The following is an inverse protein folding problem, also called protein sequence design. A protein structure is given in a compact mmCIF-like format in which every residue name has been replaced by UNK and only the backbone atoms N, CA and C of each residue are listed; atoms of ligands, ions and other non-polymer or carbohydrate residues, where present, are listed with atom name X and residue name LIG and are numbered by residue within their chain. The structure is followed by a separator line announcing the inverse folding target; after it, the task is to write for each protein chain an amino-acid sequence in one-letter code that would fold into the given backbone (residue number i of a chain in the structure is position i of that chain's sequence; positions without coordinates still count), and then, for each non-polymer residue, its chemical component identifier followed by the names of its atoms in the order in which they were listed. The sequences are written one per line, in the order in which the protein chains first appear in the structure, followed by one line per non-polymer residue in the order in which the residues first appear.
data_IF_819398090584
#
_entry.id   IF_819398090584
#
_cell.length_a   1.000
_cell.length_b   1.000
_cell.length_c   1.000
_cell.angle_alpha   90.00
_cell.angle_beta   90.00
_cell.angle_gamma   90.00
#
_symmetry.space_group_name_H-M   'P 1'
#
loop_
_entity.id
_entity.type
_entity.pdbx_description
1 polymer ?
#
# COMPACT_ATOMS: atom_id res chain seq x y z
N UNK A 1 11.96 2.33 26.60
CA UNK A 1 11.19 2.36 24.75
C UNK A 1 9.97 2.14 24.70
N UNK A 2 9.74 3.28 23.75
CA UNK A 2 8.17 2.86 23.08
C UNK A 2 8.41 1.69 22.57
N UNK A 3 7.66 0.82 22.50
CA UNK A 3 7.31 -0.03 21.60
C UNK A 3 6.84 0.71 20.29
N UNK A 4 8.08 -0.05 19.12
CA UNK A 4 7.36 0.20 17.68
C UNK A 4 6.21 0.16 17.59
N UNK A 5 5.45 0.83 16.66
CA UNK A 5 3.95 0.60 16.30
C UNK A 5 4.02 0.04 15.21
N UNK A 6 3.36 -1.09 14.89
CA UNK A 6 2.76 -2.34 13.33
C UNK A 6 2.44 -1.45 12.78
N UNK A 7 3.22 -1.45 11.30
CA UNK A 7 2.57 -1.18 10.35
C UNK A 7 2.53 -2.04 8.90
N UNK A 8 1.36 -2.47 8.47
CA UNK A 8 1.27 -3.44 7.11
C UNK A 8 1.68 -2.46 5.73
N UNK A 9 2.37 -3.18 4.77
CA UNK A 9 2.79 -2.55 3.81
C UNK A 9 2.30 -3.89 2.87
N UNK A 10 0.85 -3.35 2.12
CA UNK A 10 0.10 -5.10 1.54
C UNK A 10 0.34 -4.39 0.16
N UNK A 11 0.90 -5.50 -0.50
CA UNK A 11 0.59 -5.20 -2.41
C UNK A 11 0.08 -6.31 -2.89
N UNK A 12 -0.67 -5.74 -4.04
CA UNK A 12 -1.60 -6.67 -4.85
C UNK A 12 -0.79 -7.04 -6.11
N UNK A 13 -1.62 -7.76 -7.11
CA UNK A 13 -1.13 -8.30 -7.97
C UNK A 13 0.39 -7.68 -9.04
N UNK A 14 1.25 -8.88 -9.37
CA UNK A 14 2.69 -8.63 -9.83
C UNK A 14 3.71 -7.72 -9.86
N UNK A 15 3.09 -6.86 -8.07
CA UNK A 15 4.38 -6.27 -7.88
C UNK A 15 5.53 -7.12 -7.00
N UNK A 16 5.34 -8.13 -7.13
CA UNK A 16 6.42 -8.92 -6.25
C UNK A 16 7.49 -9.34 -7.60
N UNK A 17 7.32 -8.39 -9.00
CA UNK A 17 7.62 -8.32 -10.35
C UNK A 17 8.49 -7.77 -10.72
N UNK A 18 8.64 -6.53 -10.02
CA UNK A 18 8.88 -5.44 -9.85
C UNK A 18 10.88 -5.39 -10.18
N UNK A 19 11.29 -4.78 -11.09
CA UNK A 19 12.96 -4.86 -11.50
C UNK A 19 12.70 -5.86 -12.24
N UNK A 20 12.12 -6.88 -13.12
CA UNK A 20 11.91 -7.84 -14.04
C UNK A 20 11.21 -7.56 -15.05
N UNK A 21 10.15 -6.59 -15.53
CA UNK A 21 9.47 -6.19 -16.36
C UNK A 21 9.78 -4.80 -16.56
N UNK A 22 9.98 -4.11 -17.71
CA UNK A 22 10.39 -2.96 -18.17
C UNK A 22 10.41 -2.11 -17.51
N UNK A 23 12.08 -1.66 -17.10
CA UNK A 23 12.69 -1.17 -16.21
C UNK A 23 12.45 0.65 -16.55
N UNK A 24 12.33 0.51 -18.22
CA UNK A 24 11.67 2.20 -18.71
C UNK A 24 10.64 2.90 -17.93
N UNK A 25 9.68 1.78 -17.63
CA UNK A 25 8.50 2.43 -17.16
C UNK A 25 8.21 2.04 -15.23
N UNK A 26 8.98 1.17 -14.70
CA UNK A 26 8.95 0.52 -13.19
C UNK A 26 9.84 1.50 -12.35
N UNK A 27 11.03 1.73 -13.35
CA UNK A 27 12.12 2.45 -13.17
C UNK A 27 12.69 0.96 -12.38
N UNK A 28 14.93 1.34 -11.89
CA UNK A 28 15.62 0.15 -11.92
C UNK A 28 15.10 -0.74 -10.00
N UNK A 29 14.49 -0.02 -9.69
CA UNK A 29 14.30 -0.55 -7.93
C UNK A 29 13.09 -1.69 -8.05
N UNK A 30 14.13 -2.91 -7.88
CA UNK A 30 13.37 -4.10 -7.10
C UNK A 30 12.61 -3.96 -6.61
N UNK A 31 11.39 -5.39 -6.08
CA UNK A 31 10.38 -5.55 -4.80
C UNK A 31 11.13 -5.27 -3.73
N UNK A 32 12.57 -5.99 -3.34
CA UNK A 32 13.49 -6.26 -2.47
C UNK A 32 13.52 -4.75 -2.22
N UNK A 33 14.18 -3.61 -3.13
CA UNK A 33 14.62 -2.17 -2.93
C UNK A 33 13.28 -1.62 -1.97
N UNK A 34 12.25 -1.81 -2.73
CA UNK A 34 10.60 -1.56 -1.94
C UNK A 34 10.62 -1.69 -0.44
N UNK A 35 10.99 -3.28 -0.38
CA UNK A 35 10.35 -3.84 0.88
C UNK A 35 11.84 -3.13 2.42
N UNK A 36 12.95 -3.35 1.91
CA UNK A 36 14.00 -1.76 2.37
C UNK A 36 14.15 -0.31 2.21
N UNK A 37 13.19 -0.18 1.87
CA UNK A 37 12.97 1.69 1.45
C UNK A 37 11.95 1.85 2.46
N UNK A 38 10.86 0.35 2.93
CA UNK A 38 9.83 1.11 3.52
C UNK A 38 10.40 0.58 4.94
N UNK A 39 11.02 -0.55 5.16
CA UNK A 39 11.51 -1.00 6.75
C UNK A 39 12.36 0.23 7.35
N UNK A 40 13.18 0.65 6.43
CA UNK A 40 14.31 1.82 7.03
C UNK A 40 13.37 3.02 7.00
N UNK A 41 12.50 3.40 6.17
CA UNK A 41 11.88 4.59 6.80
C UNK A 41 10.91 4.41 7.51
N UNK A 42 10.22 3.31 7.55
CA UNK A 42 9.28 2.87 9.15
C UNK A 42 10.28 3.06 10.47
N UNK A 43 11.46 1.89 10.54
CA UNK A 43 11.89 2.17 11.80
C UNK A 43 12.63 4.02 11.94
N UNK A 44 12.91 4.51 10.90
CA UNK A 44 12.82 5.97 11.08
C UNK A 44 11.63 6.90 12.26
N UNK A 45 10.37 6.26 11.49
CA UNK A 45 9.29 6.71 12.16
C UNK A 45 8.85 6.13 13.63
N UNK A 46 9.24 5.63 13.56
CA UNK A 46 9.42 4.67 14.57
C UNK A 46 8.02 3.51 14.56
N UNK A 47 7.86 2.69 13.28
CA UNK A 47 6.94 1.68 13.19
C UNK A 47 7.79 0.57 13.13
N UNK A 48 7.70 -0.61 12.98
CA UNK A 48 7.54 -1.85 12.88
C UNK A 48 6.54 -2.28 11.39
N UNK A 49 7.49 -2.39 10.12
CA UNK A 49 7.01 -2.12 9.29
C UNK A 49 6.98 -3.74 8.60
N UNK A 50 5.88 -4.35 8.08
CA UNK A 50 6.04 -5.68 7.57
C UNK A 50 4.96 -5.10 6.21
N UNK A 51 6.12 -5.86 5.26
CA UNK A 51 5.86 -5.93 3.94
C UNK A 51 5.24 -6.79 3.01
N UNK A 52 4.27 -7.26 2.40
CA UNK A 52 3.38 -8.54 1.92
C UNK A 52 3.19 -7.89 0.55
N UNK A 53 3.33 -9.20 -0.51
CA UNK A 53 3.03 -9.07 -1.64
C UNK A 53 2.13 -10.54 -2.01
N UNK A 54 0.77 -10.59 -2.55
CA UNK A 54 -0.32 -11.68 -3.09
C UNK A 54 -0.63 -11.17 -4.69
N UNK A 55 -0.57 -12.19 -5.52
CA UNK A 55 -1.55 -12.46 -6.08
C UNK A 55 -2.93 -13.38 -5.97
N UNK A 56 -2.98 -13.18 -5.07
CA UNK A 56 -4.68 -14.28 -4.57
C UNK A 56 -5.64 -12.60 -3.88
N UNK A 57 -7.01 -12.47 -4.73
CA UNK A 57 -7.33 -12.05 -3.92
C UNK A 57 -8.16 -12.44 -2.39
N UNK A 58 -8.04 -12.83 -2.36
CA UNK A 58 -8.74 -13.82 -0.80
C UNK A 58 -7.73 -13.73 0.09
N UNK A 59 -6.28 -13.91 -0.14
CA UNK A 59 -5.56 -13.34 0.76
C UNK A 59 -5.08 -11.83 1.35
N UNK A 60 -5.41 -11.08 0.60
CA UNK A 60 -5.33 -10.25 0.43
C UNK A 60 -6.38 -9.39 1.46
N UNK A 61 -7.69 -9.95 0.76
CA UNK A 61 -8.68 -9.88 1.95
C UNK A 61 -8.41 -10.49 3.86
N UNK A 62 -7.70 -11.81 3.98
CA UNK A 62 -7.55 -11.61 4.75
C UNK A 62 -6.36 -10.73 5.75
N UNK A 63 -5.31 -10.49 4.72
CA UNK A 63 -4.58 -9.45 5.62
C UNK A 63 -5.08 -7.66 6.22
N UNK A 64 -6.07 -7.73 5.05
CA UNK A 64 -6.99 -6.14 5.02
C UNK A 64 -7.90 -6.86 6.68
N UNK A 65 -8.55 -7.74 7.10
CA UNK A 65 -9.18 -7.84 8.40
C UNK A 65 -8.11 -8.37 9.41
N UNK A 66 -7.20 -8.96 9.25
CA UNK A 66 -6.06 -9.15 10.43
C UNK A 66 -5.60 -7.37 10.88
N UNK A 67 -5.34 -6.58 9.73
CA UNK A 67 -5.24 -5.20 10.06
C UNK A 67 -6.59 -4.61 10.93
N UNK A 68 -7.20 -4.70 10.36
CA UNK A 68 -9.04 -4.21 11.05
C UNK A 68 -9.02 -5.10 12.18
N UNK A 69 -8.64 -5.92 12.72
CA UNK A 69 -8.80 -6.63 13.76
C UNK A 69 -7.70 -6.38 15.01
N UNK A 70 -6.94 -5.70 14.44
CA UNK A 70 -5.36 -5.62 15.01
C UNK A 70 -5.10 -4.40 15.50
N UNK A 71 -6.11 -3.22 14.39
CA UNK A 71 -6.05 -1.91 14.90
C UNK A 71 -4.68 -1.30 14.23
N UNK A 72 -3.96 -2.12 13.02
CA UNK A 72 -3.00 -1.85 12.25
C UNK A 72 -3.11 -1.14 11.60
N UNK A 73 -2.42 -0.03 11.65
CA UNK A 73 -2.37 1.10 9.87
C UNK A 73 -1.98 0.72 9.15
N UNK A 74 -2.55 0.73 7.75
CA UNK A 74 -2.01 -0.25 6.75
C UNK A 74 -1.64 0.86 5.56
N UNK A 75 -0.52 1.04 4.62
CA UNK A 75 -0.23 1.47 2.85
C UNK A 75 -0.59 0.09 2.60
N UNK A 76 -1.68 0.26 1.40
CA UNK A 76 -1.67 -0.72 0.48
C UNK A 76 -1.97 -0.35 -1.15
N UNK A 77 -0.91 -0.77 -1.69
CA UNK A 77 -0.96 -0.81 -3.34
C UNK A 77 -1.82 -2.08 -4.12
N UNK A 78 -2.93 -1.58 -4.20
CA UNK A 78 -3.54 -2.62 -5.10
C UNK A 78 -3.54 -3.37 -6.47
N UNK A 79 -2.40 -2.44 -6.40
CA UNK A 79 -2.23 -2.82 -8.00
C UNK A 79 -3.64 -3.50 -9.15
N UNK A 80 -4.19 -3.78 -9.79
CA UNK A 80 -4.70 -4.33 -10.95
C UNK A 80 -6.28 -4.44 -10.05
N UNK A 81 -6.45 -4.93 -8.27
CA UNK A 81 -7.47 -4.86 -7.52
C UNK A 81 -8.66 -3.41 -7.38
N UNK A 82 -7.58 -2.48 -7.35
CA UNK A 82 -7.82 -1.45 -7.36
C UNK A 82 -9.12 -0.89 -8.25
N UNK A 83 -9.09 -1.69 -9.13
CA UNK A 83 -10.01 -0.79 -10.53
C UNK A 83 -11.45 -1.97 -10.38
N UNK A 84 -11.45 -3.22 -9.60
CA UNK A 84 -12.41 -4.24 -10.03
C UNK A 84 -13.24 -4.59 -8.30
N UNK A 85 -11.97 -5.27 -7.77
CA UNK A 85 -12.44 -5.92 -6.85
C UNK A 85 -13.40 -5.54 -4.74
N UNK A 86 -14.43 -5.15 -5.41
CA UNK A 86 -15.56 -5.23 -4.54
C UNK A 86 -15.33 -5.79 -3.16
N UNK A 87 -15.07 -6.64 -3.30
CA UNK A 87 -14.43 -7.92 -2.03
C UNK A 87 -13.64 -7.44 -1.40
N UNK A 88 -11.91 -6.83 -1.91
CA UNK A 88 -11.35 -6.37 -0.99
C UNK A 88 -11.84 -4.93 -0.47
N UNK A 89 -12.42 -4.21 -1.69
CA UNK A 89 -13.19 -2.78 -0.96
C UNK A 89 -14.09 -2.97 0.44
N UNK A 90 -14.77 -3.54 0.33
CA UNK A 90 -15.76 -4.00 1.56
C UNK A 90 -14.93 -4.56 3.04
N UNK A 91 -13.82 -5.12 2.49
CA UNK A 91 -12.65 -5.93 3.95
C UNK A 91 -11.97 -4.49 3.89
N UNK A 92 -11.58 -3.68 2.75
CA UNK A 92 -10.87 -2.28 3.75
C UNK A 92 -11.75 -1.33 4.12
N UNK A 93 -12.78 -1.14 4.09
CA UNK A 93 -14.29 -0.41 4.38
C UNK A 93 -13.77 -0.57 6.00
N UNK A 94 -14.35 -1.85 6.29
CA UNK A 94 -13.67 -2.13 7.90
C UNK A 94 -12.62 -1.62 8.66
N UNK A 95 -11.91 -1.12 8.06
CA UNK A 95 -10.50 -0.52 8.79
C UNK A 95 -10.68 -0.15 9.93
N UNK A 96 -9.99 -0.16 11.17
CA UNK A 96 -10.40 0.48 12.40
C UNK A 96 -8.91 1.49 12.38
N UNK A 97 -8.11 1.68 11.63
CA UNK A 97 -6.94 2.37 11.98
C UNK A 97 -6.65 3.17 10.29
N UNK A 98 -5.76 4.07 10.37
CA UNK A 98 -5.63 4.47 8.94
C UNK A 98 -5.04 3.78 7.93
N UNK A 99 -5.48 3.98 6.62
CA UNK A 99 -5.44 3.15 5.54
C UNK A 99 -5.11 3.93 4.42
N UNK A 100 -3.79 4.39 3.80
CA UNK A 100 -3.32 4.61 2.59
C UNK A 100 -3.17 3.98 1.37
N UNK A 101 -4.15 4.58 0.05
CA UNK A 101 -3.75 3.94 -0.96
C UNK A 101 -2.46 4.50 -1.75
N UNK A 102 -1.22 3.40 -2.44
CA UNK A 102 -0.57 3.84 -3.16
C UNK A 102 -0.55 3.05 -4.64
N UNK A 103 -0.09 4.30 -5.04
CA UNK A 103 0.50 3.76 -6.70
C UNK A 103 1.57 3.98 -7.39
N UNK A 104 2.19 3.36 -7.79
CA UNK A 104 3.71 4.14 -8.22
C UNK A 104 3.79 4.66 -9.10
N UNK A 105 2.74 4.11 -10.57
CA UNK A 105 2.47 5.00 -11.65
C UNK A 105 1.42 5.92 -11.43
N UNK A 106 1.25 7.12 -11.94
CA UNK A 106 0.28 7.72 -11.97
C UNK A 106 -1.25 6.92 -13.15
N UNK A 107 -2.03 6.97 -12.02
CA UNK A 107 -3.37 5.93 -12.84
C UNK A 107 -4.29 7.14 -13.97
N UNK A 108 -4.08 8.49 -13.57
CA UNK A 108 -4.77 8.65 -14.27
C UNK A 108 -4.43 9.18 -15.82
N UNK A 109 -3.11 9.35 -15.62
CA UNK A 109 -2.26 9.04 -17.20
C UNK A 109 -2.43 8.09 -18.41
N UNK A 110 -3.21 7.07 -17.68
CA UNK A 110 -3.35 5.44 -18.14
C UNK A 110 -4.75 5.48 -18.79
N UNK A 111 -5.22 4.09 -19.10
CA UNK A 111 -6.01 3.71 -19.97
C UNK A 111 -7.37 4.05 -18.89
N UNK A 112 -8.79 4.50 -19.68
CA UNK A 112 -9.85 5.12 -18.76
C UNK A 112 -10.33 4.16 -17.35
N UNK A 113 -9.97 2.88 -17.67
CA UNK A 113 -10.96 1.47 -16.74
C UNK A 113 -9.54 2.02 -15.42
N UNK A 114 -8.29 2.83 -15.55
CA UNK A 114 -8.08 2.89 -14.60
C UNK A 114 -7.72 3.98 -13.85
N UNK A 115 -8.98 5.38 -14.24
CA UNK A 115 -9.01 6.11 -14.01
C UNK A 115 -9.84 6.06 -12.47
N UNK A 116 -10.73 4.72 -12.04
CA UNK A 116 -11.39 4.45 -10.95
C UNK A 116 -10.30 3.49 -10.24
N UNK A 117 -10.62 4.24 -8.70
CA UNK A 117 -10.33 3.07 -7.97
C UNK A 117 -11.68 2.87 -7.15
N UNK A 118 -11.90 1.65 -6.73
CA UNK A 118 -12.83 0.96 -6.05
C UNK A 118 -12.31 1.36 -4.36
N UNK A 119 -11.10 1.50 -3.73
CA UNK A 119 -11.23 1.58 -2.64
C UNK A 119 -10.33 2.83 -2.29
N UNK A 120 -10.21 3.83 -3.08
CA UNK A 120 -10.16 5.42 -3.05
C UNK A 120 -11.07 6.11 -2.00
N UNK A 121 -12.43 5.52 -2.16
CA UNK A 121 -13.55 5.66 -1.42
C UNK A 121 -13.13 5.34 -0.14
N UNK A 122 -12.69 4.40 0.76
CA UNK A 122 -13.07 3.74 1.82
C UNK A 122 -11.14 4.23 2.45
N UNK A 123 -10.23 4.25 1.82
CA UNK A 123 -8.69 4.88 1.87
C UNK A 123 -9.58 6.28 2.90
N UNK A 124 -8.05 6.31 3.42
CA UNK A 124 -7.63 7.75 4.85
C UNK A 124 -7.59 8.81 3.54
N UNK A 125 -6.55 8.22 2.78
CA UNK A 125 -6.05 9.32 1.42
C UNK A 125 -5.58 8.33 0.19
N UNK A 126 -5.14 8.82 -0.77
CA UNK A 126 -4.17 8.28 -1.92
C UNK A 126 -3.15 8.87 -2.31
N UNK A 127 -2.11 8.35 -2.62
CA UNK A 127 -0.83 8.69 -3.05
C UNK A 127 -0.28 8.16 -4.36
N UNK A 128 -0.52 9.00 -5.47
CA UNK A 128 0.04 8.48 -7.36
C UNK A 128 0.88 8.92 -7.62
N UNK A 129 1.70 8.31 -8.90
CA UNK A 129 2.71 9.00 -9.17
C UNK A 129 4.07 9.26 -9.34
N UNK A 130 4.75 8.99 -7.94
CA UNK A 130 5.98 9.50 -7.50
C UNK A 130 6.95 7.82 -7.17
N UNK A 131 6.69 7.09 -8.07
CA UNK A 131 7.09 5.63 -8.21
C UNK A 131 6.99 5.04 -6.66
N UNK A 132 8.30 4.48 -6.16
CA UNK A 132 8.50 4.50 -5.15
C UNK A 132 8.50 5.50 -3.72
N UNK A 133 8.55 6.61 -3.94
CA UNK A 133 8.25 7.90 -3.20
C UNK A 133 6.81 7.67 -2.78
N UNK A 134 6.24 7.05 -3.75
CA UNK A 134 4.23 7.01 -3.19
C UNK A 134 4.40 6.42 -1.90
N UNK A 135 5.27 5.17 -1.78
CA UNK A 135 5.25 4.74 -0.65
C UNK A 135 6.02 5.38 0.77
N UNK A 136 7.47 6.29 0.68
CA UNK A 136 7.80 7.02 1.73
C UNK A 136 6.75 8.17 1.97
N UNK A 137 6.13 8.84 0.48
CA UNK A 137 4.59 9.59 1.27
C UNK A 137 3.85 8.56 1.99
N UNK A 138 2.94 7.96 2.01
CA UNK A 138 2.29 7.35 2.77
C UNK A 138 2.38 7.48 3.59
N UNK A 139 3.74 6.62 4.06
CA UNK A 139 4.13 6.01 5.54
C UNK A 139 4.32 7.51 6.35
N UNK A 140 4.66 8.48 5.97
CA UNK A 140 5.12 9.94 6.63
C UNK A 140 3.57 10.68 6.51
N UNK A 141 2.83 10.46 5.94
CA UNK A 141 1.35 10.65 6.03
C UNK A 141 0.53 10.00 7.21
N UNK A 142 1.01 8.68 7.29
CA UNK A 142 0.16 7.88 8.23
C UNK A 142 0.70 7.76 9.76
N UNK A 143 2.37 8.21 9.75
CA UNK A 143 3.20 8.66 11.07
C UNK A 143 2.45 10.16 11.67
N UNK A 144 1.86 11.20 10.35
CA UNK A 144 1.09 12.38 11.16
C UNK A 144 -0.31 12.01 11.47
N UNK A 145 -0.70 11.21 10.89
CA UNK A 145 -2.35 10.88 10.77
C UNK A 145 -2.57 9.90 12.49
N UNK A 146 -1.29 9.56 13.30
CA UNK A 146 -1.35 8.79 14.07
C UNK A 146 -0.92 9.34 15.39
N UNK A 147 -0.24 10.67 15.03
CA UNK A 147 -0.10 11.79 16.17
C UNK A 147 -1.21 12.65 16.78
N UNK A 148 -1.98 12.98 15.40
CA UNK A 148 -2.70 13.93 15.86
C UNK A 148 -4.42 13.10 17.23
#
# INVERSE_FOLDING_TARGET
MTEARPVLVLNGPNLGRLGSREPDIYGATSYKGLVESCRTLGAELGFDVDVRETNDEGEMIRWLHEAADGSIPVVINPGAFTHYSYGMRDAAAQRTAPLIEVHISNPYAREEFRHTSVVAAVATGTVAGFGIGSYRLALRALAEELTG
#
